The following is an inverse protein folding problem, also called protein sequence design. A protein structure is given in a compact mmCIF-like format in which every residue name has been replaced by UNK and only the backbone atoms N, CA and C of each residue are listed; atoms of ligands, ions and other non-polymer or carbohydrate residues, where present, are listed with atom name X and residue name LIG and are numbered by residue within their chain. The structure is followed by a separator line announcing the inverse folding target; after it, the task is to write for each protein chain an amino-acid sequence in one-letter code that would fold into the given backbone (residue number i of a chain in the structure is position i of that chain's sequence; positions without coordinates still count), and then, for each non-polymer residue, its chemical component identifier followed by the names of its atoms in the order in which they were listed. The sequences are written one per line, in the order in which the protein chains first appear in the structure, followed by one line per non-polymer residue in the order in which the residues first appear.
data_IF_885811103970
#
_entry.id   IF_885811103970
#
_cell.length_a   1.000
_cell.length_b   1.000
_cell.length_c   1.000
_cell.angle_alpha   90.00
_cell.angle_beta   90.00
_cell.angle_gamma   90.00
#
_symmetry.space_group_name_H-M   'P 1'
#
loop_
_entity.id
_entity.type
_entity.pdbx_description
1 polymer ?
#
# COMPACT_ATOMS: atom_id res chain seq x y z
N UNK A 1 -31.51 2.60 17.19
CA UNK A 1 -30.69 1.78 16.43
C UNK A 1 -30.60 2.13 15.30
N UNK A 2 -29.73 2.79 14.74
CA UNK A 2 -29.84 3.22 13.71
C UNK A 2 -28.72 2.69 12.27
N UNK A 3 -29.55 1.99 12.02
CA UNK A 3 -29.21 0.68 10.77
C UNK A 3 -28.40 2.03 9.46
N UNK A 4 -26.72 2.28 9.88
CA UNK A 4 -25.83 2.33 8.74
C UNK A 4 -25.50 1.58 7.94
N UNK A 5 -26.27 1.92 7.12
CA UNK A 5 -25.93 1.13 5.62
C UNK A 5 -25.01 2.18 5.06
N UNK A 6 -23.85 1.67 5.51
CA UNK A 6 -22.50 2.16 4.96
C UNK A 6 -22.25 2.17 3.42
N UNK A 7 -22.37 3.36 2.30
CA UNK A 7 -22.41 3.04 1.14
C UNK A 7 -21.22 2.12 1.20
N UNK A 8 -20.58 1.47 -0.23
CA UNK A 8 -19.42 0.96 -0.92
C UNK A 8 -18.44 1.98 -0.44
N UNK A 9 -18.80 3.49 -1.23
CA UNK A 9 -18.14 4.84 -1.03
C UNK A 9 -17.16 4.76 0.08
N UNK A 10 -18.38 4.48 1.39
CA UNK A 10 -17.51 4.87 2.53
C UNK A 10 -16.68 4.07 3.37
N UNK A 11 -17.14 2.77 2.97
CA UNK A 11 -16.10 1.09 3.31
C UNK A 11 -14.82 1.47 2.62
N UNK A 12 -14.79 2.07 1.52
CA UNK A 12 -13.07 2.19 0.56
C UNK A 12 -12.66 3.42 0.93
N UNK A 13 -13.49 4.70 1.09
CA UNK A 13 -12.90 5.69 2.03
C UNK A 13 -12.09 5.46 3.09
N UNK A 14 -12.80 4.67 4.34
CA UNK A 14 -12.43 4.51 5.26
C UNK A 14 -10.84 3.38 5.35
N UNK A 15 -11.14 2.39 4.34
CA UNK A 15 -9.81 1.11 3.87
C UNK A 15 -8.75 2.38 3.30
N UNK A 16 -9.14 3.64 2.45
CA UNK A 16 -8.19 4.26 1.85
C UNK A 16 -7.12 5.05 3.20
N UNK A 17 -8.02 5.41 4.07
CA UNK A 17 -7.84 5.92 5.37
C UNK A 17 -6.37 5.09 6.26
N UNK A 18 -7.55 3.90 5.95
CA UNK A 18 -6.22 3.21 6.96
C UNK A 18 -5.22 2.74 6.35
N UNK A 19 -5.15 2.69 4.63
CA UNK A 19 -3.49 2.07 4.61
C UNK A 19 -2.80 3.57 4.62
N UNK A 20 -3.73 4.66 4.08
CA UNK A 20 -2.62 6.35 3.93
C UNK A 20 -2.35 6.31 5.52
N UNK A 21 -3.10 6.21 6.30
CA UNK A 21 -2.34 6.17 8.04
C UNK A 21 -1.14 5.21 8.34
N UNK A 22 -1.32 4.04 8.23
CA UNK A 22 -0.31 3.27 8.42
C UNK A 22 1.08 3.73 7.38
N UNK A 23 0.57 4.16 5.83
CA UNK A 23 1.81 4.33 5.02
C UNK A 23 2.73 5.77 5.54
N UNK A 24 1.66 6.82 5.98
CA UNK A 24 2.35 8.19 7.03
C UNK A 24 3.21 7.68 7.91
N UNK A 25 2.30 6.91 8.81
CA UNK A 25 3.54 6.00 10.21
C UNK A 25 4.66 5.44 9.75
N UNK A 26 4.54 4.46 8.73
CA UNK A 26 5.84 3.58 8.66
C UNK A 26 6.74 4.74 7.47
N UNK A 27 6.41 5.38 6.67
CA UNK A 27 7.38 6.50 5.73
C UNK A 27 6.95 8.05 6.28
N UNK A 28 7.28 8.81 7.15
CA UNK A 28 7.05 9.63 7.68
C UNK A 28 7.34 11.00 6.21
N UNK A 29 8.34 11.06 5.27
CA UNK A 29 8.64 11.32 4.32
C UNK A 29 7.34 11.87 3.03
N UNK A 30 6.39 10.83 3.66
CA UNK A 30 5.35 9.98 2.26
C UNK A 30 6.30 10.52 0.77
N UNK A 31 7.32 9.73 0.76
CA UNK A 31 7.66 8.80 0.13
C UNK A 31 8.16 7.61 0.46
N UNK A 32 8.18 6.33 -0.44
CA UNK A 32 8.62 4.82 -0.14
C UNK A 32 9.80 4.35 -1.18
N UNK A 33 10.65 3.79 -0.59
CA UNK A 33 11.86 2.76 -1.27
C UNK A 33 10.80 1.44 -1.54
N UNK A 34 11.42 1.06 -2.83
CA UNK A 34 11.05 -0.47 -2.98
C UNK A 34 11.31 -1.11 -1.87
N UNK A 35 12.76 -1.43 -1.14
CA UNK A 35 12.65 -2.16 -0.15
C UNK A 35 12.14 -2.03 1.45
N UNK A 36 11.36 -0.44 1.52
CA UNK A 36 10.28 -0.47 2.45
C UNK A 36 8.76 -0.65 2.12
N UNK A 37 8.39 -0.93 0.95
CA UNK A 37 7.21 -1.24 0.25
C UNK A 37 7.22 -3.05 0.30
N UNK A 38 8.56 -3.47 0.30
CA UNK A 38 8.35 -4.99 0.79
C UNK A 38 8.57 -5.10 2.19
N UNK A 39 9.34 -4.91 2.64
CA UNK A 39 9.23 -4.75 4.21
C UNK A 39 7.20 -4.18 4.85
N UNK A 40 6.95 -3.56 4.52
CA UNK A 40 5.61 -3.07 4.71
C UNK A 40 4.62 -4.51 4.64
N UNK A 41 4.74 -4.25 3.12
CA UNK A 41 3.95 -6.18 3.01
C UNK A 41 4.25 -7.03 3.32
N UNK A 42 5.17 -7.54 4.03
CA UNK A 42 5.50 -8.43 4.45
C UNK A 42 6.23 -9.75 2.92
N UNK A 43 6.51 -9.27 1.75
CA UNK A 43 6.89 -9.12 0.84
C UNK A 43 8.73 -10.11 0.55
N UNK A 44 9.39 -10.29 1.86
CA UNK A 44 10.32 -10.59 1.95
C UNK A 44 11.06 -11.81 1.41
N UNK A 45 12.14 -12.31 1.41
CA UNK A 45 12.28 -13.96 1.16
C UNK A 45 11.70 -14.62 0.08
N UNK A 46 11.14 -13.81 -0.96
CA UNK A 46 10.15 -14.13 -2.16
C UNK A 46 11.52 -14.93 -3.44
N UNK A 47 11.14 -15.89 -3.92
CA UNK A 47 11.18 -16.42 -5.23
C UNK A 47 11.56 -15.19 -6.20
N UNK A 48 12.64 -15.49 -7.03
CA UNK A 48 13.17 -14.56 -8.05
C UNK A 48 12.04 -14.15 -8.89
N UNK A 49 10.63 -14.64 -9.56
CA UNK A 49 9.84 -14.55 -10.28
C UNK A 49 8.88 -13.43 -9.45
N UNK A 50 8.59 -14.37 -8.45
CA UNK A 50 7.58 -13.23 -7.48
C UNK A 50 8.36 -12.25 -6.83
N UNK A 51 9.74 -12.03 -7.18
CA UNK A 51 10.13 -10.35 -6.39
C UNK A 51 10.44 -9.85 -7.98
N UNK A 52 10.82 -10.68 -9.09
CA UNK A 52 10.64 -9.37 -10.27
C UNK A 52 9.28 -9.23 -10.60
N UNK A 53 8.03 -9.48 -10.37
CA UNK A 53 6.95 -9.13 -10.39
C UNK A 53 6.38 -8.18 -9.79
N UNK A 54 6.70 -7.81 -8.46
CA UNK A 54 7.10 -6.63 -7.45
C UNK A 54 7.53 -5.51 -7.66
N UNK A 55 8.77 -5.65 -8.18
CA UNK A 55 9.49 -4.73 -8.66
C UNK A 55 9.03 -4.22 -9.80
N UNK A 56 8.09 -5.08 -10.84
CA UNK A 56 7.62 -4.42 -11.79
C UNK A 56 5.84 -3.73 -11.38
N UNK A 57 5.79 -4.45 -10.52
CA UNK A 57 4.41 -3.40 -9.85
C UNK A 57 4.52 -1.67 -9.14
N UNK A 58 5.65 -2.05 -8.49
CA UNK A 58 6.63 -0.80 -7.89
C UNK A 58 7.01 0.48 -9.04
N UNK A 59 7.50 -0.12 -10.08
CA UNK A 59 7.94 0.61 -10.99
C UNK A 59 6.88 1.37 -11.77
N UNK A 60 5.52 0.88 -11.70
CA UNK A 60 4.94 1.01 -12.59
C UNK A 60 3.41 1.98 -11.71
N UNK A 61 3.55 2.21 -10.52
CA UNK A 61 3.12 2.99 -9.69
C UNK A 61 4.48 4.48 -9.13
N UNK A 62 5.29 4.29 -9.63
CA UNK A 62 6.41 5.24 -9.54
C UNK A 62 6.49 6.16 -10.57
N UNK A 63 5.73 6.94 -10.81
CA UNK A 63 5.31 7.79 -11.64
C UNK A 63 6.87 8.92 -11.71
N UNK A 64 7.70 9.26 -11.09
CA UNK A 64 8.54 10.32 -11.06
C UNK A 64 9.62 9.89 -10.74
N UNK A 65 10.08 8.46 -10.60
CA UNK A 65 11.46 7.96 -11.05
C UNK A 65 12.73 8.88 -10.51
#
# INVERSE_FOLDING_TARGET
MGNTHASLDDILAEDMHHWYNKFMRESPSGLITLFELKSILGLQGMNEDANSYVDQVFFTFDMDG
#
